data_IF_997485280117
#
_entry.id   IF_997485280117
#
_cell.length_a   1.000
_cell.length_b   1.000
_cell.length_c   1.000
_cell.angle_alpha   90.00
_cell.angle_beta   90.00
_cell.angle_gamma   90.00
#
_symmetry.space_group_name_H-M   'P 1'
#
loop_
_entity.id
_entity.type
_entity.pdbx_description
1 polymer ?
#
# COMPACT_ATOMS: atom_id res chain seq x y z
N UNK A 1 14.30 8.54 -2.68
CA UNK A 1 13.30 7.67 -2.88
C UNK A 1 12.60 7.93 -1.49
N UNK A 2 12.07 9.36 -1.55
CA UNK A 2 10.91 10.22 -0.38
C UNK A 2 9.97 9.09 -0.33
N UNK A 3 9.47 7.91 0.73
CA UNK A 3 8.59 7.00 1.08
C UNK A 3 8.01 8.33 2.42
N UNK A 4 7.37 9.41 1.88
CA UNK A 4 6.78 10.41 3.09
C UNK A 4 5.68 9.21 4.08
N UNK A 5 5.74 9.20 5.47
CA UNK A 5 5.68 8.55 6.40
C UNK A 5 4.25 9.63 6.53
N UNK A 6 2.71 8.88 6.24
CA UNK A 6 1.63 9.25 6.41
C UNK A 6 0.98 9.41 7.49
N UNK A 7 1.95 9.28 9.10
CA UNK A 7 1.45 9.37 9.94
C UNK A 7 0.84 10.62 10.50
N UNK A 8 1.02 11.62 9.60
CA UNK A 8 0.67 12.83 10.57
C UNK A 8 -0.74 13.54 9.91
N UNK A 9 -1.51 12.61 9.01
CA UNK A 9 -2.89 12.49 8.39
C UNK A 9 -4.09 12.67 9.17
N UNK A 10 -4.85 13.52 9.70
CA UNK A 10 -5.95 13.32 11.04
C UNK A 10 -7.05 12.39 9.96
N UNK A 11 -6.80 10.98 10.74
CA UNK A 11 -7.75 9.99 10.74
C UNK A 11 -9.10 10.22 11.19
N UNK A 12 -10.39 10.66 9.96
CA UNK A 12 -11.79 10.39 10.27
C UNK A 12 -12.05 9.30 10.91
N UNK A 13 -12.79 9.25 11.92
CA UNK A 13 -13.63 8.18 12.46
C UNK A 13 -14.04 6.93 11.77
N UNK A 14 -14.57 6.41 10.50
CA UNK A 14 -15.12 5.93 9.67
C UNK A 14 -14.10 4.64 9.01
N UNK A 15 -13.21 4.77 10.56
CA UNK A 15 -12.12 3.30 10.36
C UNK A 15 -12.15 2.43 8.90
N UNK A 16 -11.26 2.73 8.27
CA UNK A 16 -10.86 2.03 6.65
C UNK A 16 -9.39 2.74 7.11
N UNK A 17 -8.25 1.65 7.51
CA UNK A 17 -6.86 2.42 6.67
C UNK A 17 -6.58 1.93 5.24
N UNK A 18 -6.14 3.32 4.33
CA UNK A 18 -5.69 2.61 3.48
C UNK A 18 -4.50 3.41 3.06
N UNK A 19 -3.93 2.55 2.26
CA UNK A 19 -2.22 2.88 1.57
C UNK A 19 -2.08 2.88 -0.05
N UNK A 20 -1.76 4.10 -0.36
CA UNK A 20 -1.85 4.16 -1.59
C UNK A 20 -0.14 3.80 -2.11
N UNK A 21 -0.25 2.34 -3.34
CA UNK A 21 1.08 2.56 -3.69
C UNK A 21 1.32 3.08 -5.05
N UNK A 22 2.06 3.53 -5.70
CA UNK A 22 1.90 4.31 -7.17
C UNK A 22 3.74 4.03 -7.55
N UNK A 23 4.30 3.44 -8.92
CA UNK A 23 5.37 3.96 -9.16
C UNK A 23 5.64 2.04 -10.39
N UNK A 24 6.21 1.93 -10.69
CA UNK A 24 6.84 1.11 -12.03
C UNK A 24 6.31 -0.31 -10.96
N UNK A 25 5.63 -1.13 -12.06
CA UNK A 25 5.04 -2.78 -12.08
C UNK A 25 5.57 -3.29 -11.07
N UNK A 26 6.84 -3.71 -11.05
CA UNK A 26 8.04 -3.96 -10.42
C UNK A 26 8.07 -3.85 -8.66
N UNK A 27 8.34 -2.22 -8.45
CA UNK A 27 8.37 -1.50 -7.49
C UNK A 27 6.98 -1.56 -6.58
N UNK A 28 5.76 -1.67 -7.34
CA UNK A 28 4.19 -1.86 -6.82
C UNK A 28 4.31 -3.01 -6.10
N UNK A 29 4.57 -4.66 -7.45
CA UNK A 29 4.49 -5.73 -6.61
C UNK A 29 5.50 -5.94 -5.72
N UNK A 30 6.60 -5.51 -5.57
CA UNK A 30 7.56 -5.47 -4.11
C UNK A 30 7.14 -5.31 -3.22
N UNK A 31 6.44 -3.91 -3.24
CA UNK A 31 5.87 -3.36 -1.92
C UNK A 31 4.69 -4.41 -1.30
N UNK A 32 3.83 -4.27 -2.41
CA UNK A 32 2.79 -5.32 -2.02
C UNK A 32 3.13 -6.52 -1.37
N UNK A 33 4.48 -7.13 -2.03
CA UNK A 33 4.97 -8.70 -1.19
C UNK A 33 5.54 -8.05 0.00
N UNK A 34 6.30 -6.90 0.11
CA UNK A 34 6.88 -6.77 1.34
C UNK A 34 6.01 -6.66 2.58
N UNK A 35 4.61 -6.04 1.81
CA UNK A 35 3.53 -5.77 3.03
C UNK A 35 2.48 -7.19 3.24
N UNK A 36 2.59 -7.76 2.66
CA UNK A 36 1.84 -9.32 2.37
C UNK A 36 2.60 -10.55 2.92
N UNK A 37 4.24 -10.28 2.88
CA UNK A 37 5.26 -11.48 3.35
C UNK A 37 5.89 -10.85 4.15
N UNK A 38 6.32 -9.49 5.33
CA UNK A 38 6.21 -9.38 6.56
C UNK A 38 5.66 -10.37 7.79
N UNK A 39 5.40 -11.78 7.65
CA UNK A 39 4.78 -12.52 8.67
C UNK A 39 5.67 -12.92 9.83
N UNK A 40 6.22 -11.84 9.96
CA UNK A 40 7.12 -11.71 11.57
C UNK A 40 6.24 -10.97 12.76
N UNK A 41 6.12 -10.02 11.98
CA UNK A 41 4.84 -8.43 12.82
C UNK A 41 3.24 -9.15 12.92
N UNK A 42 3.30 -8.94 14.23
CA UNK A 42 1.64 -9.96 14.47
C UNK A 42 0.74 -9.08 14.12
N UNK A 43 0.75 -7.72 13.61
CA UNK A 43 -0.18 -7.17 13.11
C UNK A 43 -0.84 -6.53 11.63
N UNK A 44 -0.41 -7.29 10.53
CA UNK A 44 -0.21 -6.87 9.29
C UNK A 44 -1.04 -7.65 8.37
N UNK A 45 -1.88 -8.84 8.59
CA UNK A 45 -2.87 -9.71 7.76
C UNK A 45 -3.73 -8.74 8.05
N UNK A 46 -3.93 -7.15 8.47
CA UNK A 46 -5.24 -6.66 8.16
C UNK A 46 -5.56 -5.90 7.25
N UNK A 47 -4.56 -5.72 5.88
CA UNK A 47 -4.27 -5.28 4.61
C UNK A 47 -4.24 -5.70 3.35
N UNK A 48 -5.90 -5.71 3.12
CA UNK A 48 -6.26 -6.53 1.56
C UNK A 48 -5.76 -6.02 0.02
N UNK A 49 -4.40 -6.18 -0.43
CA UNK A 49 -4.21 -5.71 -1.67
C UNK A 49 -5.01 -6.27 -2.60
N UNK A 50 -5.48 -4.63 -3.33
CA UNK A 50 -6.23 -4.21 -4.57
C UNK A 50 -5.15 -5.01 -5.44
N UNK A 51 -5.73 -5.67 -6.99
CA UNK A 51 -4.74 -5.71 -7.85
C UNK A 51 -4.18 -4.21 -8.53
N UNK A 52 -2.45 -4.42 -9.10
CA UNK A 52 -2.42 -3.35 -9.14
C UNK A 52 -2.84 -2.84 -11.04
N UNK A 53 -3.27 -1.38 -11.06
CA UNK A 53 -4.14 -1.35 -12.30
C UNK A 53 -2.81 -0.37 -12.82
N UNK A 54 -2.96 -0.45 -14.44
CA UNK A 54 -2.22 0.58 -14.93
C UNK A 54 -2.71 2.27 -14.89
N UNK A 55 -1.85 3.36 -14.30
CA UNK A 55 -2.24 5.11 -13.84
C UNK A 55 -1.58 5.62 -14.81
N UNK A 56 -0.57 5.50 -15.09
CA UNK A 56 0.07 6.55 -16.20
C UNK A 56 0.84 5.66 -16.88
N UNK A 57 1.92 6.36 -18.01
CA UNK A 57 2.59 5.73 -18.54
C UNK A 57 3.54 5.51 -18.38
N UNK A 58 3.60 4.03 -18.33
CA UNK A 58 4.66 2.78 -17.34
C UNK A 58 4.51 2.94 -15.93
N UNK A 59 3.40 3.50 -15.64
CA UNK A 59 3.16 3.53 -13.94
C UNK A 59 1.93 2.61 -13.33
N UNK A 60 1.94 2.03 -12.78
CA UNK A 60 0.75 1.32 -11.69
C UNK A 60 0.53 1.73 -10.49
N UNK A 61 -0.50 1.64 -9.80
CA UNK A 61 -1.32 1.87 -8.73
C UNK A 61 -1.76 0.91 -8.34
N UNK A 62 -1.99 0.66 -6.73
CA UNK A 62 -2.92 -0.16 -5.98
C UNK A 62 -3.00 0.43 -4.79
N UNK A 63 -4.09 -0.01 -3.91
CA UNK A 63 -4.30 0.15 -3.02
C UNK A 63 -4.35 -0.79 -1.84
N UNK A 64 -3.79 -0.79 -0.50
CA UNK A 64 -4.03 -1.96 0.31
C UNK A 64 -5.31 -1.64 1.70
N UNK A 65 -6.04 -2.32 1.73
CA UNK A 65 -7.06 -1.03 2.72
C UNK A 65 -7.24 -2.28 3.87
N UNK A 66 -7.35 -2.01 5.22
CA UNK A 66 -7.80 -2.62 6.04
C UNK A 66 -8.52 -2.01 7.53
#
# INVERSE_FOLDING_TARGET
MTTEFNELLPVPPSGKTQIWIVGQRDEVLHLINEFTVKRIATDRSKFTPLVPAPFAAGQYMTVLVR
#
